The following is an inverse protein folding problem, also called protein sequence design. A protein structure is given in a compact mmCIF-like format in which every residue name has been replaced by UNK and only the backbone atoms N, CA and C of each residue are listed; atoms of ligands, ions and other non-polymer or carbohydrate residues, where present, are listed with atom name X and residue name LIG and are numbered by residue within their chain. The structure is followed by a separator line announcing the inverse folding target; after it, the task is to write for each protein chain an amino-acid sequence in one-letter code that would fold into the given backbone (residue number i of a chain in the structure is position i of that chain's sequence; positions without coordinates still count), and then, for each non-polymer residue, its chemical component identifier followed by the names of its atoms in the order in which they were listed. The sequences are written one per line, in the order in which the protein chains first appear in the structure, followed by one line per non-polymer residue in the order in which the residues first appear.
data_IF_967541567010
#
_entry.id   IF_967541567010
#
_cell.length_a   1.000
_cell.length_b   1.000
_cell.length_c   1.000
_cell.angle_alpha   90.00
_cell.angle_beta   90.00
_cell.angle_gamma   90.00
#
_symmetry.space_group_name_H-M   'P 1'
#
loop_
_entity.id
_entity.type
_entity.pdbx_description
1 polymer ?
#
# COMPACT_ATOMS: atom_id res chain seq x y z
N UNK A 1 -3.58 2.99 -14.51
CA UNK A 1 -2.41 2.15 -14.30
C UNK A 1 -1.44 2.47 -15.68
N UNK A 2 -0.13 3.11 -14.94
CA UNK A 2 0.85 3.11 -16.35
C UNK A 2 1.17 1.69 -16.82
N UNK A 3 1.55 1.41 -18.01
CA UNK A 3 1.99 0.43 -18.58
C UNK A 3 3.26 0.22 -18.17
N UNK A 4 3.72 -0.54 -17.41
CA UNK A 4 4.43 -1.33 -16.18
C UNK A 4 5.53 -1.88 -17.49
N UNK A 5 6.67 -1.73 -17.58
CA UNK A 5 7.95 -2.49 -18.26
C UNK A 5 8.21 -3.67 -17.61
N UNK A 6 8.13 -4.69 -18.27
CA UNK A 6 8.26 -6.01 -17.43
C UNK A 6 10.01 -5.40 -16.11
N UNK A 7 9.70 -6.07 -15.29
CA UNK A 7 10.68 -5.83 -14.44
C UNK A 7 12.16 -5.95 -15.08
N UNK A 8 11.97 -7.69 -15.59
CA UNK A 8 13.19 -7.90 -16.02
C UNK A 8 14.08 -7.13 -17.03
N UNK A 9 13.24 -6.52 -17.98
CA UNK A 9 14.30 -5.85 -18.90
C UNK A 9 14.84 -4.29 -18.28
N UNK A 10 14.76 -4.13 -16.92
CA UNK A 10 15.58 -3.15 -16.45
C UNK A 10 16.71 -2.98 -15.61
N UNK A 11 17.55 -1.91 -16.09
CA UNK A 11 18.48 -2.54 -15.47
C UNK A 11 18.68 -2.01 -14.01
N UNK A 12 19.99 -2.32 -12.95
CA UNK A 12 19.88 -2.79 -11.82
C UNK A 12 19.46 -0.92 -10.84
N UNK A 13 20.21 -0.12 -11.41
CA UNK A 13 20.12 1.42 -11.42
C UNK A 13 18.33 1.35 -11.27
N UNK A 14 17.81 1.72 -12.49
CA UNK A 14 16.39 1.39 -12.91
C UNK A 14 15.40 0.83 -12.00
N UNK A 15 15.85 -0.21 -11.63
CA UNK A 15 14.62 -1.28 -10.62
C UNK A 15 15.16 -0.33 -9.19
N UNK A 16 16.32 -0.07 -8.55
CA UNK A 16 16.14 1.11 -7.48
C UNK A 16 15.37 1.53 -7.46
N UNK A 17 15.64 2.95 -8.60
CA UNK A 17 14.68 3.88 -8.53
C UNK A 17 13.57 3.77 -8.92
N UNK A 18 12.74 2.48 -9.42
CA UNK A 18 11.32 2.52 -9.11
C UNK A 18 10.83 1.81 -8.14
N UNK A 19 11.92 1.31 -7.32
CA UNK A 19 11.12 0.95 -6.19
C UNK A 19 11.14 1.85 -5.12
N UNK A 20 12.17 2.74 -5.39
CA UNK A 20 11.87 3.66 -3.75
C UNK A 20 10.56 4.44 -4.79
N UNK A 21 10.34 5.16 -5.70
CA UNK A 21 9.10 5.85 -6.51
C UNK A 21 7.98 5.22 -5.50
N UNK A 22 8.22 3.99 -5.55
CA UNK A 22 6.73 2.62 -5.49
C UNK A 22 6.62 2.75 -3.68
N UNK A 23 7.60 2.62 -3.02
CA UNK A 23 8.08 3.04 -1.90
C UNK A 23 7.05 4.50 -1.15
N UNK A 24 7.90 5.35 -1.92
CA UNK A 24 7.40 6.67 -1.44
C UNK A 24 5.91 6.58 -1.47
N UNK A 25 5.01 6.13 -2.85
CA UNK A 25 3.71 6.03 -3.35
C UNK A 25 2.54 5.49 -2.15
N UNK A 26 3.59 4.25 -1.60
CA UNK A 26 3.10 3.53 -0.26
C UNK A 26 2.86 4.25 0.90
N UNK A 27 3.63 5.35 1.00
CA UNK A 27 3.52 5.78 2.32
C UNK A 27 2.71 7.32 2.27
N UNK A 28 2.70 7.66 1.02
CA UNK A 28 1.67 8.77 0.67
C UNK A 28 0.39 8.11 0.94
N UNK A 29 0.35 6.82 0.28
CA UNK A 29 -0.99 6.67 0.58
C UNK A 29 -1.09 6.33 1.57
N UNK A 30 -0.87 5.20 2.48
CA UNK A 30 -1.04 4.92 3.83
C UNK A 30 -1.42 6.32 4.78
N UNK A 31 -0.55 7.07 4.55
CA UNK A 31 -0.52 8.47 5.51
C UNK A 31 -1.76 9.04 5.00
N UNK A 32 -1.85 9.21 3.66
CA UNK A 32 -3.31 10.04 2.88
C UNK A 32 -4.52 9.36 2.85
N UNK A 33 -4.69 7.79 3.05
CA UNK A 33 -5.71 7.21 3.07
C UNK A 33 -6.16 6.52 4.01
N UNK A 34 -5.08 5.04 4.49
CA UNK A 34 -5.43 4.25 5.08
C UNK A 34 -5.63 4.73 7.27
N UNK A 35 -4.17 5.89 7.29
CA UNK A 35 -4.53 6.56 8.55
C UNK A 35 -5.78 7.21 8.90
N UNK A 36 -6.47 7.94 8.06
CA UNK A 36 -7.94 8.26 8.05
C UNK A 36 -9.05 7.95 8.31
N UNK A 37 -9.30 6.61 7.33
CA UNK A 37 -9.78 6.06 7.24
C UNK A 37 -10.36 5.27 8.43
N UNK A 38 -9.06 4.75 9.03
CA UNK A 38 -8.71 4.24 10.76
C UNK A 38 -9.34 4.61 11.54
N UNK A 39 -9.31 6.21 11.41
CA UNK A 39 -9.27 7.55 12.82
C UNK A 39 -11.07 7.41 12.67
N UNK A 40 -11.40 7.35 11.45
CA UNK A 40 -12.83 7.64 11.35
C UNK A 40 -13.61 6.54 12.54
N UNK A 41 -13.42 5.10 11.70
CA UNK A 41 -14.14 4.18 12.59
C UNK A 41 -13.23 4.61 13.90
N UNK A 42 -12.16 5.12 14.71
CA UNK A 42 -12.22 4.75 15.76
C UNK A 42 -13.02 6.41 16.49
N UNK A 43 -13.71 7.17 15.85
CA UNK A 43 -14.42 8.11 16.39
C UNK A 43 -15.88 7.61 16.30
N UNK A 44 -16.64 6.91 15.26
CA UNK A 44 -17.17 6.16 14.90
C UNK A 44 -17.83 5.27 16.24
N UNK A 45 -16.57 4.46 16.28
CA UNK A 45 -16.79 3.40 17.44
C UNK A 45 -17.20 3.55 19.36
N UNK A 46 -16.64 5.47 19.32
CA UNK A 46 -16.50 5.59 20.80
C UNK A 46 -17.76 6.18 21.20
N UNK A 47 -18.26 5.56 22.59
CA UNK A 47 -19.54 5.92 22.56
C UNK A 47 -19.78 7.01 22.91
N UNK A 48 -20.71 8.12 21.96
CA UNK A 48 -21.03 9.22 22.04
C UNK A 48 -22.48 8.97 22.25
N UNK A 49 -22.96 10.43 23.24
CA UNK A 49 -24.32 10.80 23.24
C UNK A 49 -25.15 11.17 22.03
N UNK A 50 -25.31 10.41 21.50
CA UNK A 50 -26.08 10.69 20.16
C UNK A 50 -27.43 10.16 20.12
N UNK A 51 -28.58 11.32 20.12
CA UNK A 51 -29.56 10.79 19.83
C UNK A 51 -30.43 9.29 18.91
N UNK A 52 -29.93 9.22 18.09
CA UNK A 52 -30.25 7.96 17.27
C UNK A 52 -28.89 6.77 17.00
N UNK A 53 -29.47 5.78 17.38
CA UNK A 53 -28.92 4.79 17.04
C UNK A 53 -28.32 3.78 15.53
N UNK A 54 -29.27 3.91 14.94
CA UNK A 54 -29.51 3.36 13.45
C UNK A 54 -28.78 3.63 13.01
N UNK A 55 -28.15 5.89 12.07
CA UNK A 55 -27.30 6.27 11.60
C UNK A 55 -25.91 5.91 12.00
N UNK A 56 -25.71 5.89 13.42
CA UNK A 56 -24.30 5.36 13.47
C UNK A 56 -23.58 3.94 12.93
N UNK A 57 -24.92 3.04 13.31
CA UNK A 57 -24.02 1.77 12.73
C UNK A 57 -24.35 1.48 11.06
N UNK A 58 -24.93 1.94 10.50
CA UNK A 58 -24.58 2.42 8.99
C UNK A 58 -23.37 3.21 8.54
N UNK A 59 -22.96 4.08 9.49
CA UNK A 59 -21.79 5.00 9.12
C UNK A 59 -20.57 3.68 9.72
N UNK A 60 -20.71 2.84 10.58
CA UNK A 60 -19.97 1.93 11.25
C UNK A 60 -19.69 1.05 9.77
N UNK A 61 -20.77 0.52 9.46
CA UNK A 61 -20.84 -0.90 8.36
C UNK A 61 -19.59 0.14 6.99
N UNK A 62 -20.14 1.16 6.58
CA UNK A 62 -19.86 2.47 5.79
C UNK A 62 -17.96 2.53 5.64
N UNK A 63 -17.85 2.57 6.98
CA UNK A 63 -16.29 3.08 7.47
C UNK A 63 -15.11 1.76 7.66
N UNK A 64 -16.20 0.48 7.70
CA UNK A 64 -15.55 -0.72 7.79
C UNK A 64 -15.22 -0.92 6.46
N UNK A 65 -15.90 -1.01 5.42
CA UNK A 65 -15.97 -1.47 4.39
C UNK A 65 -15.31 -0.77 3.42
N UNK A 66 -14.78 0.91 3.83
CA UNK A 66 -13.73 1.13 3.05
C UNK A 66 -12.58 1.13 3.32
N UNK A 67 -12.20 0.69 4.97
CA UNK A 67 -11.14 -0.15 5.54
C UNK A 67 -10.55 -1.23 4.96
N UNK A 68 -11.32 -2.06 4.44
CA UNK A 68 -11.36 -3.21 3.92
C UNK A 68 -11.17 -3.40 2.32
N UNK A 69 -11.42 -2.19 2.24
CA UNK A 69 -11.10 -1.84 0.56
C UNK A 69 -9.61 -1.09 0.27
N UNK A 70 -9.32 -0.20 0.74
CA UNK A 70 -8.05 0.30 0.87
C UNK A 70 -7.07 -0.96 1.50
N UNK A 71 -7.13 -1.60 2.14
CA UNK A 71 -6.43 -2.55 2.87
C UNK A 71 -5.96 -3.56 2.11
N UNK A 72 -6.96 -3.46 0.84
CA UNK A 72 -6.72 -4.74 -0.47
C UNK A 72 -5.77 -4.13 -1.37
N UNK A 73 -6.32 -2.99 -1.42
CA UNK A 73 -5.60 -2.18 -2.35
C UNK A 73 -3.75 -1.93 -1.59
N UNK A 74 -4.06 -2.03 -0.57
CA UNK A 74 -2.87 -1.37 0.02
C UNK A 74 -1.84 -2.78 0.24
N UNK A 75 -2.23 -3.83 0.15
CA UNK A 75 -1.67 -4.99 0.11
C UNK A 75 -1.62 -5.67 -1.13
N UNK A 76 -1.99 -5.24 -2.49
CA UNK A 76 -1.69 -5.34 -3.54
C UNK A 76 -0.15 -4.82 -3.90
N UNK A 77 -0.48 -3.18 -3.33
CA UNK A 77 0.81 -2.60 -3.89
C UNK A 77 1.82 -3.31 -2.52
N UNK A 78 1.77 -3.43 -1.58
CA UNK A 78 3.00 -3.97 -0.95
C UNK A 78 3.78 -5.30 -1.38
N UNK A 79 2.89 -6.56 -2.07
CA UNK A 79 2.55 -7.12 -2.48
C UNK A 79 3.90 -7.13 -3.44
N UNK A 80 3.27 -6.14 -4.71
CA UNK A 80 4.26 -5.47 -5.43
C UNK A 80 5.50 -5.07 -5.52
N UNK A 81 5.71 -4.28 -4.37
CA UNK A 81 6.85 -3.75 -4.16
C UNK A 81 7.80 -4.55 -3.49
N UNK A 82 7.31 -5.34 -2.52
CA UNK A 82 7.80 -6.98 -2.61
C UNK A 82 8.79 -7.81 -3.37
N UNK A 83 7.96 -8.19 -4.36
CA UNK A 83 8.33 -8.66 -6.18
C UNK A 83 9.51 -7.68 -6.47
N UNK A 84 9.62 -6.48 -6.88
CA UNK A 84 10.20 -5.44 -6.89
C UNK A 84 11.47 -5.93 -6.56
N UNK A 85 11.47 -5.99 -4.65
CA UNK A 85 12.69 -5.73 -3.87
C UNK A 85 13.03 -7.28 -4.02
N UNK A 86 12.71 -7.93 -4.32
CA UNK A 86 13.31 -9.93 -4.55
C UNK A 86 13.86 -9.48 -5.86
N UNK A 87 13.55 -9.08 -6.70
CA UNK A 87 14.04 -9.72 -8.18
C UNK A 87 15.56 -8.03 -8.34
N UNK A 88 15.23 -7.28 -7.43
CA UNK A 88 16.79 -6.10 -7.04
C UNK A 88 17.62 -7.36 -6.90
N UNK A 89 17.17 -7.91 -5.53
CA UNK A 89 17.96 -8.69 -4.81
C UNK A 89 18.81 -9.87 -6.04
N UNK A 90 18.17 -10.34 -6.69
CA UNK A 90 18.75 -11.28 -7.36
C UNK A 90 19.53 -10.93 -8.88
N UNK A 91 19.06 -9.50 -9.18
CA UNK A 91 19.89 -9.22 -9.98
C UNK A 91 21.07 -8.52 -9.25
N UNK A 92 21.29 -7.90 -8.04
CA UNK A 92 22.60 -7.27 -7.85
C UNK A 92 23.01 -8.25 -7.45
N UNK A 93 22.75 -10.02 -6.99
CA UNK A 93 23.73 -11.59 -6.93
C UNK A 93 24.08 -12.02 -8.18
N UNK A 94 23.65 -11.99 -9.28
CA UNK A 94 24.08 -12.07 -10.49
C UNK A 94 25.36 -11.13 -10.58
N UNK A 95 25.21 -10.20 -10.78
CA UNK A 95 25.95 -9.11 -10.86
C UNK A 95 27.39 -9.15 -9.66
N UNK A 96 27.44 -9.50 -9.15
CA UNK A 96 28.17 -10.05 -8.24
C UNK A 96 28.93 -11.10 -8.48
N UNK A 97 27.94 -12.13 -8.59
CA UNK A 97 28.63 -13.26 -9.10
C UNK A 97 29.71 -13.04 -10.62
N UNK A 98 29.26 -12.41 -11.48
CA UNK A 98 29.37 -12.09 -12.61
C UNK A 98 30.80 -11.28 -12.77
N UNK A 99 31.08 -10.44 -11.43
CA UNK A 99 32.49 -9.98 -11.42
C UNK A 99 33.97 -10.33 -10.68
N UNK A 100 33.19 -12.00 -9.76
CA UNK A 100 33.94 -12.58 -9.19
C UNK A 100 34.90 -13.94 -10.51
#
# INVERSE_FOLDING_TARGET
MAIERPTRRMTLRQQLTHAEKCSRDLIEHFIGTVLPNVSDIRDLSRPVRRRSHYPTLVAIHNALRRVQQTGQETLSDLEYLQEQLQEIREHARRERINRR
#
